data_IF_979830550429
#
_entry.id   IF_979830550429
#
_cell.length_a   1.000
_cell.length_b   1.000
_cell.length_c   1.000
_cell.angle_alpha   90.00
_cell.angle_beta   90.00
_cell.angle_gamma   90.00
#
_symmetry.space_group_name_H-M   'P 1'
#
loop_
_entity.id
_entity.type
_entity.pdbx_description
1 polymer ?
#
# COMPACT_ATOMS: atom_id res chain seq x y z
N UNK A 1 -12.96 -10.31 1.22
CA UNK A 1 -11.96 -9.56 0.83
C UNK A 1 -10.44 -10.33 -0.01
N UNK A 2 -9.86 -9.85 -0.65
CA UNK A 2 -8.83 -10.72 -1.76
C UNK A 2 -7.78 -10.62 -0.78
N UNK A 3 -7.62 -9.51 0.41
CA UNK A 3 -6.42 -9.69 1.33
C UNK A 3 -5.94 -10.45 2.62
N UNK A 4 -7.00 -11.11 3.19
CA UNK A 4 -6.65 -12.24 4.31
C UNK A 4 -5.97 -13.31 4.56
N UNK A 5 -6.19 -14.30 2.84
CA UNK A 5 -5.54 -15.54 3.22
C UNK A 5 -3.79 -15.14 2.63
N UNK A 6 -3.62 -14.00 1.81
CA UNK A 6 -1.98 -13.61 2.20
C UNK A 6 -1.53 -12.65 2.43
N UNK A 7 -2.41 -12.16 3.75
CA UNK A 7 -1.91 -11.61 4.08
C UNK A 7 -1.14 -12.43 6.13
N UNK A 8 -1.83 -13.37 5.68
CA UNK A 8 -1.95 -14.40 6.89
C UNK A 8 -0.90 -15.24 6.85
N UNK A 9 0.03 -15.37 5.33
CA UNK A 9 1.11 -15.88 4.53
C UNK A 9 1.80 -15.09 5.50
N UNK A 10 1.75 -13.99 4.75
CA UNK A 10 3.48 -12.96 5.28
C UNK A 10 2.93 -12.68 7.32
N UNK A 11 2.53 -13.43 7.63
CA UNK A 11 2.51 -13.11 9.31
C UNK A 11 3.42 -14.12 9.63
N UNK A 12 2.73 -15.19 8.69
CA UNK A 12 3.67 -16.82 8.94
C UNK A 12 5.36 -16.10 9.00
N UNK A 13 5.23 -15.71 7.60
CA UNK A 13 6.80 -15.77 7.29
C UNK A 13 7.88 -14.35 7.87
N UNK A 14 6.92 -13.50 8.66
CA UNK A 14 7.37 -12.53 9.09
C UNK A 14 7.69 -12.94 10.38
N UNK A 15 6.62 -13.82 10.87
CA UNK A 15 7.24 -14.74 12.27
C UNK A 15 8.13 -15.81 12.36
N UNK A 16 7.97 -16.45 11.43
CA UNK A 16 8.91 -17.12 11.08
C UNK A 16 10.84 -16.45 11.21
N UNK A 17 10.69 -15.59 10.51
CA UNK A 17 11.90 -14.58 10.06
C UNK A 17 12.31 -13.71 11.47
N UNK A 18 11.12 -13.45 12.16
CA UNK A 18 11.81 -12.87 13.64
C UNK A 18 11.98 -13.76 14.93
N UNK A 19 11.80 -14.99 14.40
CA UNK A 19 11.92 -15.87 15.89
C UNK A 19 13.52 -16.34 15.26
N UNK A 20 13.67 -16.69 14.05
CA UNK A 20 15.08 -16.98 13.37
C UNK A 20 16.15 -15.92 13.49
N UNK A 21 16.05 -14.44 13.60
CA UNK A 21 16.77 -13.65 13.84
C UNK A 21 16.91 -13.48 15.38
N UNK A 22 15.78 -13.18 15.99
CA UNK A 22 15.74 -12.92 17.43
C UNK A 22 17.19 -14.52 18.44
N UNK A 23 16.06 -15.17 17.79
CA UNK A 23 17.24 -16.52 18.49
C UNK A 23 18.87 -16.43 18.03
N UNK A 24 19.51 -16.11 17.23
CA UNK A 24 20.91 -15.55 17.15
C UNK A 24 21.32 -14.26 17.38
N UNK A 25 20.20 -13.25 18.13
CA UNK A 25 20.39 -11.59 18.51
C UNK A 25 20.67 -11.02 17.65
N UNK A 26 20.18 -10.76 16.37
CA UNK A 26 20.00 -9.68 15.03
C UNK A 26 18.53 -9.15 15.28
N UNK A 27 18.64 -7.95 15.32
CA UNK A 27 17.77 -6.81 15.25
C UNK A 27 17.50 -6.20 13.84
N UNK A 28 15.74 -6.57 13.63
CA UNK A 28 15.35 -5.90 12.07
C UNK A 28 14.89 -4.94 12.19
N UNK A 29 14.73 -4.13 13.50
CA UNK A 29 14.33 -2.95 13.66
C UNK A 29 15.22 -1.77 12.56
N UNK A 30 16.26 -2.04 12.09
CA UNK A 30 17.11 -1.01 11.12
C UNK A 30 16.54 -1.22 9.84
N UNK A 31 15.79 -2.05 9.63
CA UNK A 31 15.35 -2.03 8.52
C UNK A 31 13.78 -1.76 8.55
N UNK A 32 13.00 -1.55 9.52
CA UNK A 32 11.83 -1.12 9.87
C UNK A 32 11.72 -0.92 11.18
N UNK A 33 11.29 -0.09 11.64
CA UNK A 33 11.46 0.32 12.85
C UNK A 33 10.24 -0.42 14.02
N UNK A 34 8.83 -0.86 13.16
CA UNK A 34 8.15 -1.83 13.60
C UNK A 34 8.18 -3.18 13.48
N UNK A 35 9.28 -3.39 12.64
CA UNK A 35 9.86 -4.85 12.36
C UNK A 35 10.43 -5.76 13.73
N UNK A 36 10.16 -5.98 14.82
CA UNK A 36 9.93 -6.77 15.50
C UNK A 36 8.09 -7.65 16.49
N UNK A 37 9.40 -8.86 17.26
CA UNK A 37 8.08 -9.44 17.72
C UNK A 37 6.81 -8.44 18.72
N UNK A 38 5.81 -8.67 18.39
CA UNK A 38 4.95 -8.57 19.78
C UNK A 38 4.72 -8.35 20.76
N UNK A 39 4.50 -7.42 21.90
CA UNK A 39 5.30 -7.45 22.92
C UNK A 39 3.84 -7.78 23.73
N UNK A 40 2.65 -7.82 23.06
CA UNK A 40 1.32 -7.59 24.20
C UNK A 40 0.30 -7.98 23.48
N UNK A 41 -1.13 -8.16 24.19
CA UNK A 41 -2.41 -8.22 23.86
C UNK A 41 -2.77 -7.15 22.53
N UNK A 42 -2.25 -5.81 23.18
CA UNK A 42 -2.57 -4.79 22.06
C UNK A 42 -1.98 -4.95 20.63
N UNK A 43 -0.82 -5.09 20.63
CA UNK A 43 -0.01 -5.85 19.28
C UNK A 43 -0.23 -6.79 18.72
N UNK A 44 -0.61 -7.81 19.52
CA UNK A 44 -1.63 -8.63 18.73
C UNK A 44 -3.02 -8.56 18.11
N UNK A 45 -3.36 -7.89 19.03
CA UNK A 45 -5.22 -7.52 18.39
C UNK A 45 -5.03 -6.82 16.93
N UNK A 46 -4.40 -5.85 17.13
CA UNK A 46 -3.46 -5.11 16.07
C UNK A 46 -3.31 -5.77 14.60
N UNK A 47 -2.46 -7.05 14.95
CA UNK A 47 -2.05 -7.92 14.09
C UNK A 47 -2.97 -8.84 13.46
N UNK A 48 -3.87 -9.20 14.27
CA UNK A 48 -5.25 -10.01 13.88
C UNK A 48 -5.98 -9.29 13.44
N UNK A 49 -6.57 -7.97 13.84
CA UNK A 49 -7.54 -7.20 13.57
C UNK A 49 -7.30 -6.37 12.48
N UNK A 50 -6.41 -5.83 12.20
CA UNK A 50 -5.92 -4.55 11.11
C UNK A 50 -6.22 -3.36 11.99
N UNK A 51 -6.90 -3.09 13.01
CA UNK A 51 -8.36 -2.18 13.32
C UNK A 51 -7.12 -1.10 13.61
N UNK A 52 -7.61 0.27 12.54
CA UNK A 52 -6.36 1.20 13.24
C UNK A 52 -6.84 2.23 14.24
N UNK A 53 -7.95 2.03 14.89
CA UNK A 53 -7.73 2.59 16.38
C UNK A 53 -7.28 1.55 17.29
N UNK A 54 -6.64 0.92 17.21
CA UNK A 54 -6.05 0.25 18.07
C UNK A 54 -4.47 0.47 18.14
N UNK A 55 -3.68 0.88 18.77
CA UNK A 55 -1.92 1.33 18.79
C UNK A 55 -1.35 0.35 18.62
N UNK A 56 -0.39 0.40 17.90
CA UNK A 56 0.11 -0.56 17.12
C UNK A 56 1.52 -0.49 17.48
N UNK A 57 2.04 -1.03 17.73
CA UNK A 57 3.78 -2.00 17.91
C UNK A 57 4.75 -2.87 16.95
N UNK A 58 4.70 -3.83 17.91
CA UNK A 58 5.88 -4.70 16.84
C UNK A 58 4.53 -5.30 15.93
N UNK A 59 5.30 -5.92 14.64
CA UNK A 59 4.38 -6.40 13.54
C UNK A 59 5.31 -6.92 12.90
N UNK A 60 4.84 -8.59 12.91
CA UNK A 60 5.49 -9.21 11.24
C UNK A 60 5.57 -9.29 9.99
N UNK A 61 4.69 -8.07 9.65
CA UNK A 61 4.41 -7.87 8.41
C UNK A 61 4.47 -6.59 8.67
N UNK A 62 5.85 -5.42 8.66
CA UNK A 62 6.02 -4.14 9.52
C UNK A 62 4.81 -2.78 7.67
N UNK A 63 4.62 -3.58 6.99
CA UNK A 63 3.82 -2.30 5.66
C UNK A 63 2.45 -2.80 6.08
N UNK A 64 2.11 -3.78 7.12
CA UNK A 64 0.35 -4.11 7.24
C UNK A 64 0.13 -2.71 7.57
N UNK A 65 0.36 -1.76 8.23
CA UNK A 65 -0.23 -0.61 8.19
C UNK A 65 -1.05 -0.05 7.55
N UNK A 66 -0.33 0.28 6.19
CA UNK A 66 -0.96 1.01 4.74
C UNK A 66 -2.54 0.01 4.82
N UNK A 67 -2.73 -1.55 4.99
CA UNK A 67 -3.76 -1.90 5.03
C UNK A 67 -4.51 -2.33 6.52
N UNK A 68 -4.26 -1.63 7.60
CA UNK A 68 -5.22 -1.23 8.46
C UNK A 68 -5.92 0.02 8.57
N UNK A 69 -5.08 0.83 8.10
CA UNK A 69 -5.93 2.27 6.79
C UNK A 69 -6.49 1.69 6.08
N UNK A 70 -6.43 0.95 5.38
CA UNK A 70 -7.51 0.70 4.06
C UNK A 70 -8.67 -0.07 4.74
N UNK A 71 -8.56 -0.77 5.74
CA UNK A 71 -9.52 -1.34 6.31
C UNK A 71 -10.28 -0.75 7.02
N UNK A 72 -9.87 0.28 8.05
CA UNK A 72 -10.63 1.47 8.50
C UNK A 72 -11.48 2.23 7.57
N UNK A 73 -10.75 2.93 6.53
CA UNK A 73 -11.47 3.66 5.71
C UNK A 73 -12.51 2.68 4.54
N UNK A 74 -12.58 1.26 4.08
CA UNK A 74 -13.66 0.78 4.11
C UNK A 74 -15.04 0.87 4.70
N UNK A 75 -15.08 1.35 6.26
CA UNK A 75 -15.90 1.57 6.86
C UNK A 75 -16.35 2.87 6.87
N UNK A 76 -15.40 3.91 6.38
CA UNK A 76 -15.91 5.13 5.82
C UNK A 76 -16.18 5.59 4.80
N UNK A 77 -16.05 4.69 3.74
CA UNK A 77 -16.67 5.04 2.44
C UNK A 77 -17.88 5.08 1.83
N UNK A 78 -18.53 4.15 2.85
CA UNK A 78 -19.94 4.41 2.16
C UNK A 78 -20.48 5.78 1.97
N UNK A 79 -19.69 6.40 3.47
CA UNK A 79 -20.32 7.67 3.78
C UNK A 79 -19.85 8.86 2.54
N UNK A 80 -18.56 8.53 2.23
CA UNK A 80 -17.95 9.20 0.77
C UNK A 80 -18.51 9.52 -0.25
N UNK A 81 -18.23 8.46 -0.47
CA UNK A 81 -19.23 7.18 -1.97
C UNK A 81 -20.56 7.66 -1.97
N UNK A 82 -21.49 7.83 -0.87
CA UNK A 82 -22.74 8.25 -1.37
C UNK A 82 -23.02 9.68 -1.67
N UNK A 83 -22.19 10.38 -0.74
CA UNK A 83 -22.12 12.05 -0.80
C UNK A 83 -20.45 12.68 -1.33
N UNK A 84 -21.04 13.45 -2.42
CA UNK A 84 -20.27 14.68 -2.57
C UNK A 84 -19.94 15.04 -1.72
N UNK A 85 -20.90 16.13 -0.60
CA UNK A 85 -20.61 17.04 0.43
C UNK A 85 -19.38 15.82 1.63
N UNK A 86 -19.91 14.63 1.89
CA UNK A 86 -18.91 14.39 2.72
C UNK A 86 -17.37 13.76 2.24
N UNK A 87 -17.25 13.77 0.58
CA UNK A 87 -16.32 13.12 0.44
C UNK A 87 -15.41 14.92 0.31
N UNK A 88 -16.17 15.86 0.18
CA UNK A 88 -15.72 17.40 -0.33
C UNK A 88 -15.12 17.69 0.99
N UNK A 89 -16.08 17.55 2.15
CA UNK A 89 -15.48 17.87 3.27
C UNK A 89 -14.18 16.86 3.64
N UNK A 90 -14.18 15.94 3.65
CA UNK A 90 -13.41 14.28 4.21
C UNK A 90 -11.65 15.41 3.44
N UNK A 91 -11.66 15.76 2.34
CA UNK A 91 -10.61 16.06 1.23
C UNK A 91 -10.39 17.64 1.86
N UNK A 92 -11.57 18.55 2.70
CA UNK A 92 -10.53 19.48 3.06
C UNK A 92 -10.50 19.14 4.64
N UNK A 93 -10.61 18.54 5.52
CA UNK A 93 -10.25 18.03 6.97
C UNK A 93 -9.18 17.26 6.58
N UNK A 94 -8.96 16.10 5.49
CA UNK A 94 -7.98 15.58 5.41
C UNK A 94 -6.60 17.01 4.89
N UNK A 95 -6.66 17.97 4.12
CA UNK A 95 -5.90 18.90 4.09
C UNK A 95 -5.19 19.50 4.99
N UNK A 96 -6.63 19.82 6.02
CA UNK A 96 -6.24 20.70 7.29
C UNK A 96 -5.29 20.55 8.20
N UNK A 97 -5.68 18.91 8.46
CA UNK A 97 -4.94 17.54 8.86
C UNK A 97 -3.58 17.78 8.75
N UNK A 98 -3.13 17.14 7.26
CA UNK A 98 -1.91 17.24 6.89
C UNK A 98 -0.70 18.73 7.14
N UNK A 99 -1.50 20.26 6.68
CA UNK A 99 -1.33 21.08 6.83
C UNK A 99 -0.35 21.37 8.06
N UNK A 100 -1.37 20.88 9.20
CA UNK A 100 -1.56 20.98 10.31
C UNK A 100 -0.04 20.98 11.29
N UNK A 101 0.35 19.20 10.50
CA UNK A 101 1.07 18.45 10.63
C UNK A 101 2.72 19.14 10.05
N UNK A 102 2.57 19.96 9.01
CA UNK A 102 3.45 20.79 8.60
C UNK A 102 3.89 19.66 7.19
N UNK A 103 4.49 20.35 6.27
CA UNK A 103 4.88 19.31 4.63
C UNK A 103 6.57 19.24 4.89
N UNK A 104 6.97 19.02 6.08
CA UNK A 104 8.13 18.65 6.00
C UNK A 104 8.46 16.97 6.12
N UNK A 105 10.00 16.67 6.03
CA UNK A 105 10.34 15.46 6.26
C UNK A 105 10.28 14.90 7.26
N UNK A 106 10.55 15.53 8.27
CA UNK A 106 10.42 14.77 9.77
C UNK A 106 8.98 14.42 9.94
N UNK A 107 7.78 14.88 9.42
CA UNK A 107 6.12 14.92 9.81
C UNK A 107 6.09 13.77 8.65
N UNK A 108 6.80 13.15 7.77
CA UNK A 108 6.17 12.57 6.56
C UNK A 108 5.48 11.28 6.86
N UNK A 109 6.26 10.73 8.19
CA UNK A 109 5.78 8.95 8.84
C UNK A 109 4.20 9.03 9.03
N UNK A 110 3.98 10.42 9.99
CA UNK A 110 2.82 10.53 10.36
C UNK A 110 1.69 10.88 9.63
N UNK A 111 2.11 11.73 8.82
CA UNK A 111 1.59 11.91 7.11
C UNK A 111 0.97 10.88 6.29
N UNK A 112 1.71 10.40 6.19
CA UNK A 112 1.79 8.99 5.44
C UNK A 112 1.24 7.97 5.50
N UNK A 113 1.62 7.42 6.92
CA UNK A 113 1.21 6.08 7.59
C UNK A 113 0.45 6.24 8.75
N UNK A 114 -0.34 7.24 9.43
CA UNK A 114 -1.65 7.04 10.05
C UNK A 114 -2.83 7.55 9.54
N UNK A 115 -4.06 7.02 10.39
CA UNK A 115 -4.88 7.20 10.02
C UNK A 115 -5.94 8.29 9.71
N UNK A 116 -5.87 9.50 10.15
CA UNK A 116 -6.40 10.42 9.92
C UNK A 116 -6.01 11.56 8.97
N UNK A 117 -4.41 11.44 8.54
CA UNK A 117 -4.22 11.97 7.36
C UNK A 117 -4.36 10.96 6.22
N UNK A 118 -4.48 9.95 6.18
CA UNK A 118 -4.53 9.16 4.98
C UNK A 118 -6.03 9.41 4.80
N UNK A 119 -7.02 10.61 5.30
CA UNK A 119 -8.73 10.63 4.78
C UNK A 119 -8.10 11.16 3.39
N UNK A 120 -7.46 11.85 3.10
CA UNK A 120 -7.09 13.28 1.96
C UNK A 120 -7.27 12.08 0.48
N UNK A 121 -5.94 11.17 0.42
CA UNK A 121 -6.03 9.98 -0.52
C UNK A 121 -7.57 9.35 -0.99
N UNK A 122 -8.21 9.09 -0.08
CA UNK A 122 -9.45 8.40 -0.11
C UNK A 122 -10.63 8.88 0.10
N UNK A 123 -10.88 10.07 0.10
CA UNK A 123 -11.57 11.32 0.05
C UNK A 123 -11.51 12.25 -1.71
N UNK A 124 -10.55 12.13 -1.98
CA UNK A 124 -9.67 12.86 -3.38
C UNK A 124 -10.01 11.58 -3.99
N UNK A 125 -10.40 10.17 -3.86
CA UNK A 125 -10.58 8.92 -4.79
C UNK A 125 -12.05 9.16 -4.80
N UNK A 126 -12.69 9.23 -3.80
CA UNK A 126 -14.46 9.27 -3.74
C UNK A 126 -14.97 11.02 -4.34
N UNK A 127 -14.09 11.81 -4.19
CA UNK A 127 -14.76 13.11 -5.15
C UNK A 127 -14.22 12.78 -6.77
N UNK A 128 -13.48 11.94 -6.94
CA UNK A 128 -12.93 11.40 -8.00
C UNK A 128 -14.02 10.46 -8.89
N UNK A 129 -14.76 9.66 -8.16
CA UNK A 129 -15.73 9.05 -8.93
C UNK A 129 -16.98 10.02 -9.15
N UNK A 130 -17.30 10.47 -7.75
CA UNK A 130 -18.40 11.63 -7.80
C UNK A 130 -18.37 12.53 -9.33
N UNK A 131 -17.39 12.93 -9.45
CA UNK A 131 -17.07 13.86 -10.80
C UNK A 131 -16.52 13.17 -11.54
N UNK A 132 -16.72 11.55 -12.30
CA UNK A 132 -15.58 10.86 -13.54
C UNK A 132 -16.10 11.78 -14.69
N UNK A 133 -17.32 11.52 -14.70
CA UNK A 133 -17.86 12.57 -16.22
C UNK A 133 -17.65 13.60 -16.81
N UNK A 134 -17.11 14.49 -15.67
CA UNK A 134 -16.97 16.12 -16.00
C UNK A 134 -15.29 15.71 -15.62
N UNK A 135 -14.99 14.94 -15.43
CA UNK A 135 -13.03 14.85 -15.22
C UNK A 135 -12.74 13.87 -16.63
N UNK A 136 -13.81 13.10 -17.49
CA UNK A 136 -13.78 12.35 -18.72
C UNK A 136 -12.76 13.26 -19.51
N UNK A 137 -13.16 14.71 -19.67
CA UNK A 137 -12.61 16.04 -20.47
C UNK A 137 -11.43 16.04 -20.33
N UNK A 138 -10.41 15.79 -19.46
CA UNK A 138 -8.95 15.67 -18.92
C UNK A 138 -8.58 15.11 -19.11
N UNK A 139 -9.19 13.82 -20.03
CA UNK A 139 -8.47 12.26 -20.53
C UNK A 139 -7.21 11.98 -21.18
N UNK A 140 -6.21 11.47 -20.56
CA UNK A 140 -4.88 11.47 -21.59
C UNK A 140 -4.09 10.14 -20.65
N UNK A 141 -4.41 9.31 -21.61
CA UNK A 141 -3.85 7.90 -20.94
C UNK A 141 -1.95 7.83 -20.92
N UNK A 142 -1.60 8.13 -22.32
CA UNK A 142 -0.45 8.58 -22.40
C UNK A 142 0.38 9.74 -21.54
N UNK A 143 -0.16 10.94 -22.21
CA UNK A 143 0.53 12.05 -21.02
C UNK A 143 0.43 12.07 -19.71
N UNK A 144 -0.47 11.77 -18.86
CA UNK A 144 -0.92 11.01 -17.43
C UNK A 144 0.32 10.33 -17.22
N UNK A 145 0.55 9.28 -17.59
CA UNK A 145 1.28 7.95 -17.11
C UNK A 145 2.61 8.32 -17.48
N UNK A 146 3.06 9.21 -18.36
CA UNK A 146 3.92 10.29 -18.73
C UNK A 146 4.32 11.22 -17.66
N UNK A 147 3.83 11.80 -17.14
CA UNK A 147 3.76 12.78 -16.29
C UNK A 147 3.97 12.24 -14.76
N UNK A 148 3.51 11.27 -14.52
CA UNK A 148 3.80 10.66 -13.48
C UNK A 148 4.62 9.70 -13.18
N UNK A 149 5.72 9.37 -14.53
CA UNK A 149 6.39 8.50 -14.30
C UNK A 149 7.60 9.59 -14.50
N UNK A 150 7.33 10.51 -15.05
CA UNK A 150 8.60 11.90 -14.76
C UNK A 150 8.45 12.13 -13.42
N UNK A 151 7.51 13.02 -12.83
CA UNK A 151 7.44 13.03 -11.43
C UNK A 151 7.70 11.89 -10.34
N UNK A 152 8.12 10.78 -10.93
CA UNK A 152 8.69 9.94 -9.74
C UNK A 152 10.59 9.94 -10.32
N UNK A 153 10.97 10.27 -11.64
CA UNK A 153 12.26 10.54 -11.91
C UNK A 153 12.50 11.66 -11.20
N UNK A 154 11.65 12.80 -11.03
CA UNK A 154 12.29 13.98 -9.74
C UNK A 154 12.79 13.59 -8.38
N UNK A 155 12.49 12.77 -7.82
CA UNK A 155 12.92 12.14 -6.30
C UNK A 155 14.54 12.07 -7.24
N UNK A 156 14.79 10.74 -7.89
CA UNK A 156 16.43 10.89 -8.18
C UNK A 156 17.27 12.58 -8.30
N UNK A 157 16.67 13.34 -8.22
CA UNK A 157 17.58 14.79 -8.79
C UNK A 157 16.99 15.32 -7.27
N UNK A 158 15.99 15.52 -6.34
CA UNK A 158 15.26 15.86 -5.33
C UNK A 158 14.93 14.92 -4.62
N UNK A 159 15.94 14.59 -3.14
CA UNK A 159 16.12 13.15 -2.45
C UNK A 159 14.35 13.98 -1.50
N UNK A 160 14.46 15.61 -1.13
CA UNK A 160 13.17 15.24 0.17
C UNK A 160 12.10 15.59 -0.66
N UNK A 161 11.77 15.65 -2.18
CA UNK A 161 10.66 15.78 -2.73
C UNK A 161 9.72 14.60 -2.74
N UNK A 162 9.54 13.47 -2.14
CA UNK A 162 8.55 12.67 -1.87
C UNK A 162 7.83 12.64 -0.90
N UNK A 163 9.26 13.20 0.38
CA UNK A 163 9.26 13.23 1.72
C UNK A 163 7.72 14.55 1.72
N UNK A 164 8.33 15.53 1.21
CA UNK A 164 7.28 17.16 1.61
C UNK A 164 5.91 17.27 0.63
N UNK A 165 6.48 18.05 -0.54
CA UNK A 165 4.98 18.51 -1.45
C UNK A 165 5.25 17.20 -2.77
N UNK A 166 5.78 16.54 -2.86
CA UNK A 166 5.73 15.39 -3.73
C UNK A 166 4.76 14.40 -3.55
N UNK A 167 4.24 14.23 -2.34
CA UNK A 167 3.51 13.22 -2.13
C UNK A 167 2.06 13.74 -2.52
N UNK A 168 1.79 15.22 -2.01
CA UNK A 168 0.19 15.61 -2.32
C UNK A 168 0.28 16.04 -4.45
N UNK A 169 1.53 16.24 -5.10
CA UNK A 169 1.48 16.18 -6.54
C UNK A 169 1.15 14.77 -7.06
N UNK A 170 1.98 13.11 -6.18
CA UNK A 170 1.66 11.93 -6.54
C UNK A 170 0.18 11.12 -5.90
N UNK A 171 -0.64 12.21 -5.33
CA UNK A 171 -1.74 12.01 -4.97
C UNK A 171 -2.89 12.92 -6.40
N UNK A 172 -2.51 14.00 -7.05
CA UNK A 172 -3.35 14.86 -7.47
C UNK A 172 -2.89 13.73 -8.70
N UNK A 173 -1.90 13.28 -9.72
CA UNK A 173 -1.56 12.77 -11.07
C UNK A 173 -2.19 11.56 -10.83
N UNK A 174 -2.32 10.82 -9.64
CA UNK A 174 -3.19 9.58 -9.96
C UNK A 174 -4.27 9.53 -9.74
N UNK A 175 -4.80 10.38 -9.23
CA UNK A 175 -6.13 10.88 -9.68
C UNK A 175 -6.59 10.65 -10.95
N UNK A 176 -5.27 11.91 -11.81
CA UNK A 176 -5.27 11.96 -13.07
C UNK A 176 -5.31 10.48 -13.86
N UNK A 177 -4.15 9.93 -13.43
CA UNK A 177 -4.25 8.55 -14.41
C UNK A 177 -5.58 7.49 -13.89
N UNK A 178 -5.65 7.72 -12.80
CA UNK A 178 -6.97 6.96 -12.50
C UNK A 178 -8.25 7.30 -13.66
N UNK A 179 -8.43 8.67 -13.84
CA UNK A 179 -9.38 8.96 -14.71
C UNK A 179 -9.01 9.03 -16.22
N UNK A 180 -7.31 8.86 -16.77
CA UNK A 180 -7.40 8.50 -17.75
C UNK A 180 -7.44 6.95 -18.34
N UNK A 181 -7.14 6.26 -17.31
CA UNK A 181 -6.83 4.89 -17.65
C UNK A 181 -8.05 3.86 -17.69
N UNK A 182 -8.92 3.95 -16.42
CA UNK A 182 -10.14 3.21 -16.30
C UNK A 182 -11.04 3.10 -16.88
N UNK A 183 -10.79 3.43 -18.78
CA UNK A 183 -11.36 2.73 -19.85
C UNK A 183 -10.82 2.40 -21.22
N UNK A 184 -9.34 2.08 -20.24
CA UNK A 184 -8.30 0.72 -21.42
C UNK A 184 -8.38 0.05 -20.68
N UNK A 185 -8.59 -1.35 -22.21
CA UNK A 185 -8.46 -2.43 -21.83
C UNK A 185 -7.24 -3.10 -20.72
N UNK A 186 -7.38 -3.39 -19.50
CA UNK A 186 -6.66 -4.77 -19.55
C UNK A 186 -5.93 -5.59 -19.51
N UNK A 187 -4.51 -5.34 -20.39
CA UNK A 187 -3.55 -6.76 -20.90
C UNK A 187 -3.54 -7.26 -19.90
N UNK A 188 -3.07 -8.87 -20.78
CA UNK A 188 -2.78 -10.08 -20.06
C UNK A 188 -1.13 -9.49 -18.97
N UNK A 189 -0.53 -8.48 -19.98
CA UNK A 189 0.76 -7.65 -18.58
C UNK A 189 -0.09 -7.06 -17.63
N UNK A 190 -0.90 -6.13 -17.54
CA UNK A 190 -1.35 -5.38 -16.50
C UNK A 190 -1.96 -6.31 -15.63
N UNK A 191 -2.84 -7.37 -15.90
CA UNK A 191 -3.77 -8.53 -14.99
C UNK A 191 -1.84 -8.79 -14.50
N UNK A 192 -1.49 -9.16 -14.89
CA UNK A 192 -0.19 -10.27 -14.11
C UNK A 192 0.52 -9.13 -12.91
N UNK A 193 0.89 -7.48 -13.40
CA UNK A 193 1.21 -6.94 -12.49
C UNK A 193 0.34 -6.94 -11.79
N UNK A 194 -0.90 -6.46 -11.71
CA UNK A 194 -1.83 -6.14 -10.42
C UNK A 194 -1.97 -7.12 -9.61
N UNK A 195 -2.16 -8.57 -10.34
CA UNK A 195 -2.04 -9.59 -9.35
C UNK A 195 -0.16 -10.06 -8.73
N UNK A 196 0.81 -9.90 -9.13
CA UNK A 196 2.41 -9.06 -8.34
C UNK A 196 2.20 -8.24 -7.37
N UNK A 197 1.27 -7.31 -7.48
CA UNK A 197 1.69 -6.00 -6.68
C UNK A 197 1.62 -6.05 -5.10
N UNK A 198 -0.08 -6.84 -5.12
CA UNK A 198 -0.18 -7.22 -3.88
C UNK A 198 1.22 -8.12 -2.49
N UNK A 199 1.43 -9.62 -3.15
CA UNK A 199 2.11 -10.08 -2.95
C UNK A 199 3.85 -9.45 -2.68
N UNK A 200 4.29 -8.55 -3.48
CA UNK A 200 5.19 -8.27 -3.31
C UNK A 200 5.11 -7.27 -2.46
N UNK A 201 4.22 -6.26 -2.30
CA UNK A 201 3.79 -5.21 -1.15
C UNK A 201 4.07 -5.80 0.39
N UNK A 202 3.07 -7.34 0.42
CA UNK A 202 3.24 -7.71 1.93
C UNK A 202 5.03 -8.10 2.14
N UNK A 203 5.39 -8.72 1.04
CA UNK A 203 6.70 -9.55 1.86
C UNK A 203 7.78 -9.29 1.83
N UNK A 204 7.85 -8.32 0.87
CA UNK A 204 9.40 -7.44 0.46
C UNK A 204 9.97 -7.06 1.52
N UNK A 205 9.86 -6.72 2.68
CA UNK A 205 10.66 -6.15 3.98
C UNK A 205 10.80 -7.58 4.44
N UNK A 206 10.39 -8.70 4.55
CA UNK A 206 10.79 -9.63 5.21
C UNK A 206 11.72 -10.49 4.54
N UNK A 207 11.81 -10.31 2.99
CA UNK A 207 12.58 -11.08 2.22
C UNK A 207 13.90 -9.99 2.09
N UNK A 208 13.71 -8.65 2.64
CA UNK A 208 14.73 -8.10 2.16
C UNK A 208 15.30 -8.25 3.77
N UNK A 209 14.97 -8.59 5.06
CA UNK A 209 15.72 -9.13 5.78
C UNK A 209 15.99 -10.58 5.96
N UNK A 210 16.38 -11.59 4.96
CA UNK A 210 16.75 -12.72 3.86
C UNK A 210 18.31 -12.30 4.38
N UNK A 211 18.00 -11.24 3.29
CA UNK A 211 19.40 -10.41 2.49
C UNK A 211 20.31 -9.55 3.41
N UNK A 212 19.59 -8.64 4.11
CA UNK A 212 20.32 -7.78 5.09
C UNK A 212 21.05 -8.05 5.72
N UNK A 213 20.95 -9.09 6.59
CA UNK A 213 22.11 -9.33 7.35
C UNK A 213 23.62 -9.81 7.04
N UNK A 214 23.48 -10.89 5.41
CA UNK A 214 24.36 -11.07 5.08
C UNK A 214 25.30 -9.63 4.11
N UNK A 215 25.20 -9.03 4.68
CA UNK A 215 25.32 -7.90 3.99
C UNK A 215 25.31 -6.66 4.94
N UNK A 216 25.48 -7.23 6.26
CA UNK A 216 26.23 -5.88 7.42
C UNK A 216 24.82 -4.95 7.81
N UNK A 217 23.76 -4.92 6.75
CA UNK A 217 22.77 -3.71 6.68
C UNK A 217 22.98 -2.81 6.15
N UNK A 218 23.85 -3.01 5.15
CA UNK A 218 24.34 -1.77 4.10
C UNK A 218 23.14 -2.60 2.60
N UNK A 219 22.91 -1.59 1.77
CA UNK A 219 22.26 -2.24 1.20
C UNK A 219 22.33 -1.60 -0.38
N UNK A 220 23.72 -2.08 -0.79
CA UNK A 220 24.36 -2.80 -2.16
C UNK A 220 23.12 -2.67 -3.13
N UNK A 221 23.38 -2.33 -4.37
CA UNK A 221 22.58 -2.60 -5.89
C UNK A 221 22.89 -4.25 -6.21
N UNK A 222 24.37 -4.45 -6.24
CA UNK A 222 23.99 -5.91 -6.47
C UNK A 222 24.13 -7.04 -5.62
N UNK A 223 24.43 -6.77 -4.67
CA UNK A 223 24.50 -7.82 -3.31
C UNK A 223 23.56 -7.82 -2.56
N UNK A 224 22.94 -7.04 -2.51
CA UNK A 224 21.31 -6.84 -1.67
C UNK A 224 20.32 -6.60 -2.57
N UNK A 225 20.02 -5.23 -3.09
CA UNK A 225 18.78 -5.05 -4.13
C UNK A 225 18.51 -6.15 -4.86
N UNK A 226 19.15 -6.19 -5.43
CA UNK A 226 18.97 -7.35 -7.03
C UNK A 226 18.72 -8.65 -6.67
N UNK A 227 19.51 -9.80 -5.46
CA UNK A 227 18.86 -10.65 -5.25
C UNK A 227 17.66 -10.62 -4.14
N UNK A 228 17.34 -9.81 -3.47
CA UNK A 228 15.92 -9.45 -2.55
C UNK A 228 14.89 -9.00 -3.61
N UNK A 229 14.90 -8.45 -4.67
CA UNK A 229 14.18 -7.88 -5.23
C UNK A 229 13.74 -9.34 -6.56
N UNK A 230 14.66 -9.68 -6.94
CA UNK A 230 14.51 -11.37 -8.07
C UNK A 230 13.73 -12.36 -6.61
N UNK A 231 14.34 -12.98 -5.41
CA UNK A 231 13.45 -13.14 -4.22
C UNK A 231 12.10 -13.14 -4.19
N UNK A 232 12.26 -11.67 -3.83
CA UNK A 232 10.71 -10.89 -3.66
C UNK A 232 9.80 -11.70 -4.87
N UNK A 233 9.53 -10.95 -6.22
CA UNK A 233 9.12 -10.99 -7.19
C UNK A 233 8.75 -12.56 -7.44
N UNK A 234 9.86 -13.81 -7.22
CA UNK A 234 9.62 -15.24 -7.38
C UNK A 234 8.62 -15.68 -6.60
N UNK A 235 8.96 -15.11 -4.84
CA UNK A 235 8.13 -15.76 -4.26
C UNK A 235 6.43 -14.97 -4.43
N UNK A 236 6.19 -14.24 -4.51
CA UNK A 236 5.19 -13.42 -5.19
C UNK A 236 4.69 -13.86 -6.22
N UNK A 237 5.21 -14.42 -7.24
CA UNK A 237 4.88 -15.14 -8.26
C UNK A 237 4.70 -16.72 -8.10
N UNK A 238 4.93 -17.12 -7.39
CA UNK A 238 4.90 -18.55 -6.35
C UNK A 238 3.02 -18.48 -5.74
N UNK A 239 3.36 -17.51 -4.57
CA UNK A 239 1.96 -16.77 -4.00
C UNK A 239 0.74 -16.97 -5.22
N UNK A 240 1.03 -15.98 -5.99
CA UNK A 240 -0.35 -16.19 -6.75
C UNK A 240 -0.56 -17.08 -7.27
N UNK A 241 0.49 -18.19 -8.08
CA UNK A 241 -0.03 -19.28 -8.42
C UNK A 241 -0.64 -20.37 -7.62
N UNK A 242 0.09 -20.59 -6.12
CA UNK A 242 -0.06 -21.55 -5.84
C UNK A 242 -1.21 -21.64 -4.50
N UNK A 243 -1.88 -20.30 -4.70
CA UNK A 243 -2.59 -19.92 -3.17
C UNK A 243 -3.49 -19.07 -3.70
N UNK A 244 -3.49 -17.69 -4.23
CA UNK A 244 -4.44 -16.69 -5.47
C UNK A 244 -4.97 -17.38 -6.17
N UNK A 245 -4.83 -17.44 -6.73
CA UNK A 245 -5.24 -18.44 -8.16
C UNK A 245 -6.26 -19.69 -7.99
N UNK A 246 -5.49 -20.49 -7.09
CA UNK A 246 -6.56 -22.10 -6.36
C UNK A 246 -7.28 -21.59 -5.73
N UNK A 247 -7.45 -20.40 -4.43
CA UNK A 247 -8.31 -19.47 -3.64
C UNK A 247 -9.83 -18.90 -4.99
N UNK A 248 -8.88 -18.20 -5.48
CA UNK A 248 -9.83 -17.55 -6.03
C UNK A 248 -11.05 -18.25 -7.09
N UNK A 249 -10.61 -19.46 -8.04
CA UNK A 249 -11.16 -20.74 -8.27
C UNK A 249 -12.39 -20.94 -6.76
N UNK A 250 -12.13 -21.06 -5.72
CA UNK A 250 -12.91 -21.67 -4.90
C UNK A 250 -14.46 -20.04 -4.34
N UNK A 251 -14.14 -19.43 -4.77
CA UNK A 251 -14.84 -17.97 -4.26
C UNK A 251 -15.74 -18.25 -5.29
N UNK A 252 -17.47 -18.20 -5.12
CA UNK A 252 -18.64 -18.18 -5.67
C UNK A 252 -18.46 -16.96 -6.54
N UNK A 253 -18.77 -17.62 -8.02
CA UNK A 253 -19.27 -16.32 -8.65
C UNK A 253 -20.69 -15.27 -8.46
N UNK A 254 -20.69 -14.20 -8.75
CA UNK A 254 -21.73 -13.22 -8.24
C UNK A 254 -22.66 -13.53 -9.16
N UNK A 255 -23.97 -13.99 -8.65
CA UNK A 255 -25.46 -13.83 -9.84
C UNK A 255 -25.26 -13.22 -10.86
N UNK A 256 -25.86 -13.42 -12.32
CA UNK A 256 -25.60 -13.07 -13.57
C UNK A 256 -25.91 -11.66 -13.48
N UNK A 257 -26.84 -11.50 -12.62
CA UNK A 257 -27.79 -10.04 -12.63
C UNK A 257 -26.88 -9.27 -11.87
N UNK A 258 -26.09 -9.29 -11.44
CA UNK A 258 -25.19 -8.07 -10.56
C UNK A 258 -24.17 -7.99 -11.22
N UNK A 259 -23.38 -8.93 -12.19
CA UNK A 259 -22.60 -8.69 -13.14
C UNK A 259 -22.78 -7.67 -14.40
N UNK A 260 -24.62 -7.41 -14.69
CA UNK A 260 -24.81 -6.45 -16.13
C UNK A 260 -24.54 -5.25 -15.73
N UNK A 261 -24.48 -5.10 -14.07
CA UNK A 261 -24.43 -3.48 -13.50
C UNK A 261 -23.61 -2.77 -13.20
N UNK A 262 -22.74 -3.08 -13.98
CA UNK A 262 -21.16 -2.72 -13.74
C UNK A 262 -20.50 -2.50 -14.83
#
# INVERSE_FOLDING_TARGET
MRIFPLYWLAVIMGLLTLWYYNGIGIDLRPINGEFHMPKGLQDWAYVLTLFPGIQRGGMPVPVANALAIEVGFYLLLPLMATSRGAAGLGVVIGALLNLKMGIVTETFGDRYATFLPCLLPFAVGSLVCHYRTALERIRMPWTSSIVWMLHGVVWVFFQSWPWTWGLYVSLLLSAWMVVSLHAQPAGKADKLLGDLSYPIYLIHTTVAAWFVCACGFTRPFVSFFLPAFAATVVLSWLIVILIDRPLSRLKRKPPAHVAAAG
#
